data_IF_642356297994
#
_entry.id   IF_642356297994
#
_cell.length_a   1.000
_cell.length_b   1.000
_cell.length_c   1.000
_cell.angle_alpha   90.00
_cell.angle_beta   90.00
_cell.angle_gamma   90.00
#
_symmetry.space_group_name_H-M   'P 1'
#
loop_
_entity.id
_entity.type
_entity.pdbx_description
1 polymer ?
#
# COMPACT_ATOMS: atom_id res chain seq x y z
N UNK A 1 1.60 18.10 16.00
CA UNK A 1 1.69 17.49 14.98
C UNK A 1 1.36 16.52 14.95
N UNK A 2 0.96 16.10 13.10
CA UNK A 2 0.19 15.40 12.48
C UNK A 2 1.03 14.52 11.21
N UNK A 3 0.77 13.70 11.32
CA UNK A 3 1.26 12.79 10.28
C UNK A 3 0.05 12.47 9.15
N UNK A 4 0.97 12.88 7.90
CA UNK A 4 0.39 11.94 6.94
C UNK A 4 1.00 11.90 5.81
N UNK A 5 0.26 11.10 4.29
CA UNK A 5 0.77 9.97 3.38
C UNK A 5 0.99 10.71 2.01
N UNK A 6 1.46 11.16 1.69
CA UNK A 6 1.60 11.93 0.26
C UNK A 6 2.09 11.08 -0.78
N UNK A 7 1.27 10.05 -1.76
CA UNK A 7 1.79 9.36 -2.54
C UNK A 7 2.00 9.65 -3.82
N UNK A 8 3.01 9.78 -4.73
CA UNK A 8 3.12 10.24 -6.63
C UNK A 8 3.60 8.84 -6.96
N UNK A 9 2.74 9.41 -8.09
CA UNK A 9 3.51 8.14 -9.25
C UNK A 9 4.70 8.48 -9.81
N UNK A 10 5.67 7.33 -9.59
CA UNK A 10 7.16 7.31 -10.60
C UNK A 10 6.90 7.03 -11.88
N UNK A 11 7.73 7.90 -12.47
CA UNK A 11 8.25 7.29 -14.38
C UNK A 11 9.68 7.14 -14.08
N UNK A 12 9.55 6.23 -13.39
CA UNK A 12 11.38 5.61 -13.89
C UNK A 12 11.57 4.94 -14.96
N UNK A 13 12.79 5.49 -15.72
CA UNK A 13 13.85 5.20 -16.83
C UNK A 13 13.85 3.18 -16.88
N UNK A 14 13.96 2.65 -17.49
CA UNK A 14 14.01 1.27 -17.57
C UNK A 14 15.35 0.86 -16.74
N UNK A 15 16.60 1.65 -16.56
CA UNK A 15 17.72 1.40 -16.19
C UNK A 15 17.04 1.36 -14.42
N UNK A 16 17.00 2.74 -13.85
CA UNK A 16 16.11 2.82 -12.74
C UNK A 16 14.93 1.59 -12.37
N UNK A 17 14.03 1.26 -12.99
CA UNK A 17 13.19 0.05 -13.26
C UNK A 17 14.05 -1.14 -12.39
N UNK A 18 15.10 -1.08 -13.02
CA UNK A 18 16.34 -2.61 -12.42
C UNK A 18 16.36 -2.22 -11.43
N UNK A 19 16.88 -1.36 -11.12
CA UNK A 19 17.40 -0.59 -9.53
C UNK A 19 16.56 -0.85 -8.45
N UNK A 20 15.45 -0.31 -9.14
CA UNK A 20 14.10 -0.33 -7.81
C UNK A 20 13.34 -1.61 -8.03
N UNK A 21 13.55 -2.57 -8.75
CA UNK A 21 13.54 -3.95 -8.91
C UNK A 21 14.64 -5.14 -7.91
N UNK A 22 16.06 -4.43 -8.07
CA UNK A 22 16.82 -5.18 -7.39
C UNK A 22 16.68 -4.87 -5.92
N UNK A 23 16.76 -3.34 -5.16
CA UNK A 23 15.90 -3.51 -4.00
C UNK A 23 15.11 -3.57 -3.52
N UNK A 24 13.85 -4.06 -4.05
CA UNK A 24 12.67 -4.57 -3.55
C UNK A 24 12.60 -6.53 -3.53
N UNK A 25 13.98 -6.73 -4.56
CA UNK A 25 14.74 -7.72 -4.28
C UNK A 25 15.38 -8.29 -2.77
N UNK A 26 16.01 -7.19 -2.86
CA UNK A 26 17.08 -7.47 -1.77
C UNK A 26 15.88 -7.39 -0.62
N UNK A 27 14.91 -6.51 -0.40
CA UNK A 27 13.97 -6.49 0.63
C UNK A 27 13.57 -7.51 0.96
N UNK A 28 13.13 -8.22 0.02
CA UNK A 28 12.52 -9.71 -0.28
C UNK A 28 13.64 -10.58 0.07
N UNK A 29 14.97 -10.81 0.09
CA UNK A 29 15.90 -11.60 0.64
C UNK A 29 16.06 -11.79 1.41
N UNK A 30 16.45 -10.52 2.41
CA UNK A 30 16.49 -10.25 3.72
C UNK A 30 15.63 -10.60 5.00
N UNK A 31 14.39 -10.45 4.14
CA UNK A 31 13.18 -11.10 4.99
C UNK A 31 13.06 -12.72 4.68
N UNK A 32 13.45 -13.49 3.88
CA UNK A 32 13.40 -14.75 3.75
C UNK A 32 14.85 -15.51 4.57
N UNK A 33 15.77 -14.79 4.70
CA UNK A 33 16.84 -14.62 5.28
C UNK A 33 17.20 -14.81 6.57
N UNK A 34 16.53 -14.14 7.10
CA UNK A 34 16.40 -13.34 8.76
C UNK A 34 15.62 -14.92 9.49
N UNK A 35 13.65 -14.87 8.02
CA UNK A 35 12.68 -15.91 8.59
C UNK A 35 13.46 -17.46 8.68
N UNK A 36 14.54 -17.79 7.87
CA UNK A 36 15.33 -19.23 7.64
C UNK A 36 15.55 -19.17 9.28
N UNK A 37 16.66 -17.96 9.38
CA UNK A 37 17.75 -17.62 10.68
C UNK A 37 16.54 -17.97 12.05
N UNK A 38 15.80 -17.66 11.75
CA UNK A 38 14.83 -17.50 12.87
C UNK A 38 14.00 -18.95 13.19
N UNK A 39 13.86 -19.30 12.21
CA UNK A 39 13.52 -21.23 12.34
C UNK A 39 14.52 -22.15 12.39
N UNK A 40 15.73 -21.58 12.05
CA UNK A 40 16.42 -22.98 12.40
C UNK A 40 16.87 -23.01 14.35
N UNK A 41 16.94 -21.63 14.25
CA UNK A 41 16.91 -21.28 15.88
C UNK A 41 15.54 -21.81 16.67
N UNK A 42 14.70 -21.77 16.16
CA UNK A 42 13.25 -22.64 16.89
C UNK A 42 13.64 -24.09 16.56
N UNK A 43 14.21 -24.74 15.67
CA UNK A 43 13.97 -26.04 15.54
C UNK A 43 15.38 -26.79 16.48
N UNK A 44 15.75 -26.24 16.61
CA UNK A 44 17.23 -26.38 17.49
C UNK A 44 16.64 -26.40 18.85
N UNK A 45 15.30 -25.99 19.04
CA UNK A 45 14.87 -25.93 20.56
C UNK A 45 15.66 -24.76 21.35
N UNK A 46 16.25 -23.29 20.54
CA UNK A 46 16.97 -22.34 20.83
C UNK A 46 15.72 -20.80 21.17
N UNK A 47 15.93 -20.02 21.62
CA UNK A 47 14.47 -18.75 22.04
C UNK A 47 15.68 -17.90 20.82
N UNK A 48 15.29 -18.14 19.24
CA UNK A 48 16.25 -16.54 18.82
C UNK A 48 15.49 -15.46 19.03
N UNK A 49 16.35 -14.42 19.52
CA UNK A 49 15.94 -13.02 19.41
C UNK A 49 15.23 -12.56 17.93
N UNK A 50 14.32 -12.05 17.48
CA UNK A 50 13.43 -11.41 16.38
C UNK A 50 12.89 -10.06 16.34
N UNK A 51 13.61 -9.14 17.00
CA UNK A 51 13.66 -8.09 17.67
C UNK A 51 14.06 -7.22 16.12
N UNK A 52 13.68 -6.47 15.61
CA UNK A 52 14.20 -5.50 14.82
C UNK A 52 16.13 -5.38 14.77
N UNK A 53 16.15 -5.27 15.87
CA UNK A 53 17.61 -4.27 16.01
C UNK A 53 18.44 -5.92 15.97
N UNK A 54 18.06 -7.08 16.66
CA UNK A 54 18.40 -8.13 16.84
C UNK A 54 18.61 -8.88 15.37
N UNK A 55 17.61 -8.86 14.44
CA UNK A 55 17.89 -9.17 13.09
C UNK A 55 18.67 -8.21 12.31
N UNK A 56 18.57 -6.99 12.33
CA UNK A 56 19.81 -6.10 12.22
C UNK A 56 20.99 -6.49 12.12
N UNK A 57 21.50 -6.70 13.45
CA UNK A 57 22.78 -7.35 13.89
C UNK A 57 22.79 -8.27 13.29
N UNK A 58 22.21 -9.73 13.12
CA UNK A 58 22.59 -10.92 12.77
C UNK A 58 22.80 -10.83 11.17
N UNK A 59 21.88 -9.97 10.26
CA UNK A 59 22.10 -9.66 8.61
C UNK A 59 23.47 -9.10 9.05
N UNK A 60 23.89 -8.09 9.34
CA UNK A 60 25.28 -6.89 9.17
C UNK A 60 26.66 -8.55 9.25
N UNK A 61 26.07 -8.89 10.54
CA UNK A 61 27.45 -10.42 10.62
C UNK A 61 27.46 -11.23 9.28
N UNK A 62 26.41 -11.47 8.69
CA UNK A 62 26.31 -12.55 7.99
C UNK A 62 25.72 -11.86 6.57
N UNK A 63 25.46 -10.45 6.26
CA UNK A 63 25.85 -10.47 4.38
C UNK A 63 26.25 -11.02 3.48
N UNK A 64 27.65 -10.82 4.09
CA UNK A 64 28.84 -10.80 3.23
C UNK A 64 28.87 -12.41 2.75
N UNK A 65 28.39 -13.53 3.33
CA UNK A 65 28.33 -14.65 2.90
C UNK A 65 27.33 -14.96 2.44
N UNK A 66 26.10 -14.42 2.80
CA UNK A 66 24.15 -14.74 2.32
C UNK A 66 24.52 -14.23 1.23
N UNK A 67 24.57 -12.68 0.92
CA UNK A 67 24.09 -11.68 -0.05
C UNK A 67 24.97 -11.82 -1.40
N UNK A 68 25.45 -13.05 -1.40
CA UNK A 68 26.37 -13.30 -3.07
C UNK A 68 26.01 -13.62 -4.49
N UNK A 69 26.62 -13.22 -5.46
CA UNK A 69 26.23 -14.16 -6.76
C UNK A 69 27.03 -15.14 -6.66
N UNK A 70 26.21 -16.10 -7.69
CA UNK A 70 27.21 -17.28 -8.07
C UNK A 70 28.88 -17.45 -8.24
N UNK A 71 29.69 -16.17 -8.61
CA UNK A 71 31.00 -15.98 -8.36
C UNK A 71 31.83 -15.71 -7.30
N UNK A 72 30.63 -15.30 -6.29
CA UNK A 72 30.81 -15.10 -4.93
C UNK A 72 30.97 -13.29 -4.75
N UNK A 73 30.70 -12.65 -5.61
CA UNK A 73 30.77 -11.35 -5.61
C UNK A 73 29.48 -10.70 -4.56
N UNK A 74 29.52 -10.18 -3.69
CA UNK A 74 28.46 -9.57 -2.53
C UNK A 74 27.94 -8.72 -3.82
N UNK A 75 26.32 -9.06 -3.93
CA UNK A 75 25.10 -8.37 -4.76
C UNK A 75 24.89 -6.71 -3.33
N UNK A 76 24.86 -7.39 -2.48
CA UNK A 76 23.94 -6.24 -1.35
C UNK A 76 24.24 -5.09 -1.17
N UNK A 77 25.61 -4.90 -2.04
CA UNK A 77 26.42 -3.23 -1.50
C UNK A 77 25.82 -2.88 -2.91
N UNK A 78 25.09 -2.78 -3.97
CA UNK A 78 24.57 -2.33 -5.13
C UNK A 78 23.39 -1.94 -4.56
N UNK A 79 22.48 -2.11 -3.44
CA UNK A 79 21.14 -1.81 -3.08
C UNK A 79 21.38 -0.56 -1.89
N UNK A 80 20.78 0.18 -1.72
CA UNK A 80 21.02 0.62 -0.31
C UNK A 80 20.35 -0.17 1.30
N UNK A 81 21.04 0.10 2.24
CA UNK A 81 21.07 -0.86 3.25
C UNK A 81 19.58 -0.56 3.55
N UNK A 82 18.87 0.11 3.92
CA UNK A 82 17.64 0.32 3.84
C UNK A 82 16.52 -0.23 3.00
N UNK A 83 16.94 -0.79 1.96
CA UNK A 83 16.20 -2.25 0.94
C UNK A 83 16.32 -3.44 2.20
N UNK A 84 17.65 -4.11 2.65
CA UNK A 84 17.19 -4.80 3.31
C UNK A 84 16.49 -4.45 4.87
N UNK A 85 17.03 -3.75 5.40
CA UNK A 85 16.06 -3.12 6.80
C UNK A 85 14.56 -3.37 6.82
N UNK A 86 14.33 -3.07 5.21
CA UNK A 86 12.87 -3.12 5.06
C UNK A 86 12.20 -4.22 5.06
N UNK A 87 13.26 -5.51 4.40
CA UNK A 87 12.94 -6.61 4.77
C UNK A 87 12.47 -7.66 6.40
N UNK A 88 13.68 -7.13 7.08
CA UNK A 88 14.33 -7.49 8.16
C UNK A 88 13.03 -6.72 9.56
N UNK A 89 12.41 -5.53 9.35
CA UNK A 89 11.59 -4.45 9.91
C UNK A 89 10.28 -5.35 9.69
N UNK A 90 10.00 -5.52 8.11
CA UNK A 90 8.43 -6.37 8.09
C UNK A 90 8.56 -7.75 8.85
N UNK A 91 9.81 -8.17 8.68
CA UNK A 91 9.88 -9.83 9.79
C UNK A 91 9.46 -9.65 11.24
N UNK A 92 10.55 -8.72 11.70
CA UNK A 92 10.41 -8.51 13.43
C UNK A 92 8.98 -8.25 13.59
N UNK A 93 7.64 -7.24 12.43
CA UNK A 93 6.63 -6.94 12.42
C UNK A 93 5.53 -8.31 12.51
N UNK A 94 5.96 -9.19 11.38
CA UNK A 94 5.36 -10.23 11.54
C UNK A 94 5.41 -11.27 12.64
N UNK A 95 6.42 -11.46 12.96
CA UNK A 95 6.78 -12.41 14.23
C UNK A 95 6.23 -11.70 15.59
N UNK A 96 6.18 -10.71 15.43
CA UNK A 96 5.76 -9.89 16.88
C UNK A 96 3.95 -10.36 16.80
N UNK A 97 3.50 -10.00 15.54
CA UNK A 97 2.01 -9.73 15.38
C UNK A 97 1.77 -11.28 15.45
N UNK A 98 2.58 -12.50 14.91
CA UNK A 98 2.07 -13.66 15.40
C UNK A 98 2.90 -14.26 16.90
N UNK A 99 3.08 -13.80 17.83
CA UNK A 99 3.64 -14.08 19.45
C UNK A 99 2.38 -13.47 19.36
N UNK A 100 2.01 -12.01 19.57
CA UNK A 100 0.73 -12.02 20.49
C UNK A 100 -0.41 -12.15 19.52
N UNK A 101 -0.80 -12.62 18.58
CA UNK A 101 -1.85 -13.74 18.23
C UNK A 101 -2.18 -14.78 19.17
N UNK A 102 -0.73 -15.36 19.36
CA UNK A 102 -0.74 -16.64 19.96
C UNK A 102 -1.56 -16.35 21.81
N UNK A 103 -0.85 -15.74 22.05
CA UNK A 103 -1.18 -14.76 23.89
C UNK A 103 -2.55 -14.37 23.74
N UNK A 104 -2.83 -13.96 22.68
CA UNK A 104 -4.05 -13.34 22.54
C UNK A 104 -4.44 -11.80 22.97
N UNK A 105 -3.28 -11.08 22.89
CA UNK A 105 -2.89 -9.87 23.04
C UNK A 105 -3.52 -9.31 21.69
N UNK A 106 -3.84 -9.89 20.08
CA UNK A 106 -4.11 -9.10 19.36
C UNK A 106 -5.52 -9.23 18.96
N UNK A 107 -6.08 -7.63 18.74
CA UNK A 107 -7.16 -7.82 18.16
C UNK A 107 -7.61 -8.61 16.92
N UNK A 108 -8.76 -9.58 16.39
CA UNK A 108 -9.39 -9.75 15.28
C UNK A 108 -8.95 -10.85 14.47
N UNK A 109 -8.76 -11.70 13.53
CA UNK A 109 -8.15 -12.53 13.53
C UNK A 109 -6.89 -13.40 13.59
N UNK A 110 -6.73 -14.67 14.33
CA UNK A 110 -5.63 -15.34 14.43
C UNK A 110 -4.44 -14.90 12.99
N UNK A 111 -3.41 -14.77 13.68
CA UNK A 111 -1.91 -15.08 12.49
C UNK A 111 -1.49 -15.87 12.68
N UNK A 112 -0.88 -16.53 11.84
CA UNK A 112 0.13 -17.61 11.84
C UNK A 112 1.56 -17.48 11.46
N UNK A 113 2.51 -17.73 11.89
CA UNK A 113 3.45 -18.14 11.51
C UNK A 113 4.03 -17.34 10.21
N UNK A 114 4.91 -16.60 10.12
CA UNK A 114 5.69 -16.07 8.77
C UNK A 114 5.88 -17.22 7.55
N UNK A 115 5.56 -16.90 6.80
CA UNK A 115 5.67 -17.39 5.53
C UNK A 115 6.58 -16.88 4.76
N UNK A 116 7.47 -17.69 3.82
CA UNK A 116 8.66 -17.17 2.97
C UNK A 116 7.96 -16.52 1.95
N UNK A 117 8.33 -15.31 1.59
CA UNK A 117 7.88 -14.61 0.03
C UNK A 117 8.49 -15.15 -1.09
N UNK A 118 7.72 -15.47 -2.02
CA UNK A 118 7.79 -16.00 -3.31
C UNK A 118 8.29 -14.88 -4.11
N UNK A 119 8.92 -14.67 -5.01
CA UNK A 119 8.99 -13.58 -5.93
C UNK A 119 7.93 -12.98 -7.07
N UNK A 120 7.16 -14.26 -7.02
CA UNK A 120 6.17 -14.06 -7.83
C UNK A 120 4.89 -13.93 -7.46
N UNK A 121 4.69 -13.99 -6.37
CA UNK A 121 3.80 -13.19 -5.29
C UNK A 121 3.45 -12.02 -4.52
N UNK A 122 5.01 -11.95 -4.13
CA UNK A 122 5.57 -10.56 -3.08
C UNK A 122 5.10 -9.51 -4.17
N UNK A 123 4.77 -8.36 -3.66
CA UNK A 123 4.53 -7.01 -4.00
C UNK A 123 6.08 -6.58 -4.12
N UNK A 124 7.04 -5.86 -5.10
CA UNK A 124 7.87 -5.37 -4.97
C UNK A 124 7.56 -4.07 -4.36
N UNK A 125 8.34 -3.97 -3.17
CA UNK A 125 8.44 -2.67 -2.29
C UNK A 125 9.56 -3.22 -1.09
N UNK A 126 10.10 -1.41 -0.78
CA UNK A 126 11.06 -1.26 0.15
C UNK A 126 10.72 0.43 0.25
N UNK A 127 11.80 0.81 1.54
CA UNK A 127 11.44 2.17 1.87
C UNK A 127 12.71 2.87 2.89
N UNK A 128 12.91 3.74 2.88
CA UNK A 128 13.65 5.07 3.42
C UNK A 128 13.37 5.57 4.46
N UNK A 129 13.92 5.53 5.47
CA UNK A 129 14.27 5.72 6.72
C UNK A 129 15.21 7.03 7.32
N UNK A 130 16.64 6.89 6.61
CA UNK A 130 17.49 7.42 7.25
C UNK A 130 18.43 7.55 5.08
N UNK A 131 19.33 8.84 5.54
CA UNK A 131 20.44 8.69 4.48
C UNK A 131 19.59 10.18 3.03
N UNK A 132 19.81 10.71 2.25
CA UNK A 132 19.66 11.68 1.92
C UNK A 132 18.32 11.22 0.46
N UNK A 133 17.33 11.06 1.28
CA UNK A 133 15.85 10.43 0.27
C UNK A 133 15.15 11.84 0.15
N UNK A 134 14.33 11.53 -0.28
CA UNK A 134 13.09 12.59 -0.64
C UNK A 134 13.13 14.26 -1.90
N UNK A 135 13.05 15.53 -1.26
CA UNK A 135 12.50 16.58 -2.04
C UNK A 135 14.17 17.01 -2.80
N UNK A 136 14.16 17.05 -4.04
CA UNK A 136 15.70 17.51 -5.28
C UNK A 136 15.01 19.31 -5.26
N UNK A 137 15.91 19.81 -4.39
CA UNK A 137 15.88 21.17 -4.87
C UNK A 137 16.03 21.81 -5.83
N UNK A 138 14.97 22.96 -6.65
CA UNK A 138 14.68 23.51 -7.95
C UNK A 138 13.78 21.96 -8.68
N UNK A 139 13.72 20.76 -8.25
CA UNK A 139 13.00 19.79 -9.04
C UNK A 139 11.65 19.68 -8.58
N UNK A 140 10.51 20.49 -8.63
CA UNK A 140 9.57 20.15 -8.15
C UNK A 140 8.91 18.51 -8.20
N UNK A 141 9.24 18.47 -9.50
CA UNK A 141 8.59 16.62 -10.21
C UNK A 141 9.53 15.47 -10.29
N UNK A 142 10.68 15.83 -9.12
CA UNK A 142 11.61 14.35 -9.01
C UNK A 142 11.28 14.23 -7.76
N UNK A 143 12.34 13.36 -7.06
CA UNK A 143 12.54 12.38 -5.78
C UNK A 143 14.08 12.15 -6.36
N UNK A 144 14.88 12.03 -5.10
CA UNK A 144 16.19 11.55 -4.98
C UNK A 144 16.02 10.20 -4.03
N UNK A 145 16.32 8.94 -4.94
CA UNK A 145 16.21 7.67 -4.32
C UNK A 145 17.96 6.94 -3.70
N UNK A 146 18.37 7.06 -2.81
CA UNK A 146 19.74 6.41 -2.71
C UNK A 146 19.89 5.14 -3.36
N UNK A 147 21.47 5.02 -4.20
CA UNK A 147 21.50 4.10 -5.13
C UNK A 147 20.87 4.09 -6.23
N UNK A 148 19.75 4.84 -6.63
CA UNK A 148 19.27 5.05 -7.68
C UNK A 148 19.14 6.06 -8.48
N UNK A 149 19.03 7.37 -7.68
CA UNK A 149 19.65 8.77 -7.93
C UNK A 149 18.45 9.70 -8.24
N UNK A 150 18.27 10.51 -9.02
CA UNK A 150 16.82 11.29 -9.25
C UNK A 150 15.83 10.46 -9.89
N UNK A 151 14.76 10.38 -9.79
CA UNK A 151 13.19 9.61 -10.41
C UNK A 151 12.26 10.73 -10.69
N UNK A 152 12.06 10.61 -11.83
CA UNK A 152 10.97 11.87 -11.84
C UNK A 152 9.35 11.23 -11.42
N UNK A 153 8.60 12.09 -11.05
CA UNK A 153 7.13 11.89 -10.54
C UNK A 153 6.57 12.64 -11.64
N UNK A 154 5.09 12.29 -11.49
CA UNK A 154 4.27 12.52 -12.57
C UNK A 154 3.51 13.85 -12.00
N UNK A 155 3.32 13.82 -10.62
CA UNK A 155 2.73 15.11 -9.90
C UNK A 155 3.83 16.12 -9.92
N UNK A 156 3.40 17.36 -9.37
CA UNK A 156 4.20 18.31 -8.63
C UNK A 156 4.49 17.57 -7.21
N UNK A 157 5.68 16.79 -6.25
CA UNK A 157 5.49 16.35 -5.21
C UNK A 157 6.25 17.49 -4.14
N UNK A 158 6.79 18.54 -4.76
CA UNK A 158 6.73 19.79 -3.88
C UNK A 158 6.17 20.13 -3.44
N UNK A 159 5.25 20.61 -3.83
CA UNK A 159 3.57 21.09 -3.94
C UNK A 159 3.00 20.91 -2.83
N UNK A 160 2.90 19.44 -3.27
CA UNK A 160 1.96 18.08 -2.50
C UNK A 160 2.52 18.31 -1.01
N UNK A 161 3.83 17.92 -0.56
CA UNK A 161 4.16 18.23 0.76
C UNK A 161 3.67 19.34 1.34
N UNK A 162 4.39 20.74 0.58
CA UNK A 162 4.00 21.82 1.07
C UNK A 162 4.78 22.27 2.51
N UNK A 163 6.09 21.93 2.03
CA UNK A 163 7.34 21.87 3.35
C UNK A 163 7.15 21.64 4.30
N UNK A 164 6.09 20.12 4.73
CA UNK A 164 6.59 19.42 5.49
C UNK A 164 7.44 18.40 5.64
N UNK A 165 8.16 18.12 6.96
CA UNK A 165 9.41 17.50 7.03
C UNK A 165 8.95 16.25 6.42
N UNK A 166 9.60 15.69 5.67
CA UNK A 166 9.92 13.76 5.22
C UNK A 166 10.32 13.07 5.96
N UNK A 167 9.90 12.19 6.59
CA UNK A 167 10.14 11.44 7.77
C UNK A 167 10.52 9.66 6.92
N UNK A 168 10.27 9.41 5.98
CA UNK A 168 9.85 8.49 5.59
C UNK A 168 9.18 8.14 4.17
N UNK A 169 10.09 7.64 3.18
CA UNK A 169 9.73 7.41 1.95
C UNK A 169 9.65 5.67 1.99
N UNK A 170 8.18 5.02 1.39
CA UNK A 170 8.20 3.75 0.90
C UNK A 170 7.84 3.73 -0.61
N UNK A 171 8.84 3.16 -1.27
CA UNK A 171 8.55 2.67 -3.12
C UNK A 171 8.20 1.26 -2.89
N UNK A 172 7.23 1.26 -4.25
CA UNK A 172 6.16 -0.19 -3.88
C UNK A 172 5.81 0.23 -5.58
N UNK A 173 5.27 -1.12 -5.94
CA UNK A 173 4.40 -1.42 -7.43
C UNK A 173 3.64 -2.21 -7.05
N UNK A 174 2.37 -1.32 -7.95
CA UNK A 174 1.21 -1.96 -8.41
C UNK A 174 0.76 -1.82 -9.57
N UNK A 175 0.45 -3.18 -9.86
CA UNK A 175 -0.39 -2.65 -11.44
C UNK A 175 0.12 -2.54 -12.44
N UNK A 176 2.37 -2.64 -12.01
CA UNK A 176 3.00 -2.57 -13.36
C UNK A 176 3.35 -0.70 -13.37
N UNK A 177 2.70 -0.14 -11.98
CA UNK A 177 3.70 1.27 -11.90
C UNK A 177 4.14 1.49 -10.88
N UNK A 178 5.59 1.83 -10.51
CA UNK A 178 5.83 2.45 -9.48
C UNK A 178 4.97 3.67 -8.56
N UNK A 179 5.08 3.92 -7.41
CA UNK A 179 4.98 4.90 -6.40
C UNK A 179 5.81 4.96 -5.39
N UNK A 180 5.57 6.32 -5.23
CA UNK A 180 6.34 6.84 -3.54
C UNK A 180 5.59 6.83 -2.57
N UNK A 181 5.48 6.70 -1.39
CA UNK A 181 4.81 7.34 -0.46
C UNK A 181 5.26 7.64 0.66
N UNK A 182 5.26 9.30 1.02
CA UNK A 182 6.39 9.68 1.48
C UNK A 182 5.47 10.02 2.97
N UNK A 183 5.71 9.84 4.06
CA UNK A 183 4.81 10.08 5.31
C UNK A 183 5.46 11.27 5.73
N UNK A 184 4.97 12.64 5.92
CA UNK A 184 5.50 13.43 6.00
C UNK A 184 4.47 14.49 7.46
N UNK A 185 5.48 14.96 8.04
CA UNK A 185 5.29 15.53 9.51
C UNK A 185 4.66 16.99 9.07
N UNK A 186 3.86 17.81 9.98
CA UNK A 186 3.08 18.85 9.93
C UNK A 186 2.99 19.37 10.85
N UNK A 187 3.12 20.35 11.36
CA UNK A 187 3.55 21.49 13.07
C UNK A 187 1.73 21.52 13.37
N UNK A 188 1.02 21.62 12.24
CA UNK A 188 -0.67 21.97 12.63
C UNK A 188 -1.20 21.47 11.63
N UNK A 189 -2.32 20.62 12.33
CA UNK A 189 -3.18 20.46 11.05
C UNK A 189 -3.95 21.20 10.06
N UNK A 190 -4.27 20.99 8.73
CA UNK A 190 -4.89 21.73 8.55
C UNK A 190 -6.05 22.76 9.22
N UNK A 191 -6.35 23.30 9.54
CA UNK A 191 -7.90 23.63 10.34
C UNK A 191 -8.55 23.66 8.99
N UNK A 192 -9.57 23.50 8.68
CA UNK A 192 -10.96 23.68 8.01
C UNK A 192 -11.36 24.60 8.32
N UNK A 193 -11.84 25.60 7.71
CA UNK A 193 -13.35 26.30 7.99
C UNK A 193 -14.69 25.28 8.56
N UNK A 194 -15.18 25.84 10.02
CA UNK A 194 -16.61 24.55 9.88
C UNK A 194 -17.72 25.39 8.93
N UNK A 195 -18.26 24.06 8.29
CA UNK A 195 -18.99 23.96 7.10
C UNK A 195 -20.63 24.99 7.85
N UNK A 196 -20.70 25.92 6.71
CA UNK A 196 -21.81 26.67 7.22
C UNK A 196 -22.96 25.90 6.77
N UNK A 197 -22.95 24.90 6.10
CA UNK A 197 -24.49 23.58 6.03
C UNK A 197 -24.43 23.33 7.39
N UNK A 198 -26.25 22.78 7.27
CA UNK A 198 -26.79 22.20 8.85
C UNK A 198 -26.10 20.79 9.09
N UNK A 199 -26.88 20.02 9.98
CA UNK A 199 -26.71 18.41 10.10
C UNK A 199 -27.39 17.89 8.77
N UNK A 200 -26.74 16.65 8.27
CA UNK A 200 -27.92 16.14 7.54
C UNK A 200 -27.52 14.47 7.98
N UNK A 201 -28.78 14.03 7.18
CA UNK A 201 -28.45 12.26 7.76
C UNK A 201 -27.75 12.01 6.15
N UNK A 202 -27.21 10.93 5.86
CA UNK A 202 -26.97 10.03 4.92
C UNK A 202 -27.28 8.87 5.18
N UNK A 203 -28.25 7.96 4.01
CA UNK A 203 -28.76 6.83 3.90
C UNK A 203 -27.37 6.03 2.70
N UNK A 204 -27.02 5.16 3.34
CA UNK A 204 -26.15 4.49 2.15
C UNK A 204 -26.77 2.99 1.37
N UNK A 205 -26.51 3.28 -0.42
CA UNK A 205 -26.83 2.57 -0.65
C UNK A 205 -26.42 1.51 -2.12
N UNK A 206 -26.44 0.72 -2.61
CA UNK A 206 -26.08 0.06 -3.77
C UNK A 206 -26.52 0.45 -4.80
N UNK A 207 -27.86 1.28 -5.30
CA UNK A 207 -28.64 1.48 -6.05
C UNK A 207 -28.01 3.14 -6.64
N UNK A 208 -28.00 3.89 -5.42
CA UNK A 208 -27.71 5.06 -5.66
C UNK A 208 -26.69 4.74 -4.04
N UNK A 209 -25.59 5.73 -4.37
CA UNK A 209 -24.18 5.58 -3.31
C UNK A 209 -24.67 6.32 -1.61
N UNK A 210 -24.94 7.37 -2.09
CA UNK A 210 -26.09 7.77 -1.24
C UNK A 210 -27.27 8.30 -0.95
N UNK A 211 -28.42 8.82 0.07
CA UNK A 211 -29.61 9.78 -0.64
C UNK A 211 -29.38 10.47 1.16
N UNK A 212 -29.41 11.70 0.74
CA UNK A 212 -29.22 12.97 1.77
C UNK A 212 -30.74 13.54 2.76
N UNK A 213 -31.02 13.47 3.51
CA UNK A 213 -31.96 14.23 4.42
C UNK A 213 -32.75 15.16 3.39
N UNK A 214 -31.96 15.96 2.82
CA UNK A 214 -32.12 17.24 2.11
C UNK A 214 -32.54 16.79 1.04
N UNK A 215 -32.41 16.08 0.12
CA UNK A 215 -33.24 15.09 -0.98
C UNK A 215 -31.99 15.35 -2.24
N UNK A 216 -31.22 15.56 -1.60
CA UNK A 216 -29.64 15.13 -2.22
C UNK A 216 -29.06 13.95 -2.67
N UNK A 217 -28.72 13.47 -3.97
CA UNK A 217 -28.84 12.01 -4.03
C UNK A 217 -27.21 12.38 -4.65
N UNK A 218 -26.11 11.00 -4.61
CA UNK A 218 -25.01 10.50 -4.65
C UNK A 218 -25.44 9.47 -5.24
N UNK A 219 -24.48 9.41 -6.65
CA UNK A 219 -25.19 8.24 -7.80
C UNK A 219 -23.90 7.20 -7.46
N UNK A 220 -23.98 6.30 -7.35
CA UNK A 220 -23.62 5.09 -7.43
C UNK A 220 -22.58 4.62 -8.46
N UNK A 221 -21.09 5.41 -8.65
CA UNK A 221 -20.40 5.18 -10.49
C UNK A 221 -20.64 3.86 -10.93
N UNK A 222 -20.74 2.48 -10.00
CA UNK A 222 -20.58 1.09 -11.04
C UNK A 222 -19.21 0.55 -11.65
N UNK A 223 -18.01 0.99 -10.83
CA UNK A 223 -16.89 1.06 -11.43
C UNK A 223 -16.68 -0.30 -12.01
N UNK A 224 -17.00 -1.37 -11.31
CA UNK A 224 -16.51 -2.38 -11.48
C UNK A 224 -17.43 -2.99 -12.67
N UNK A 225 -18.66 -2.91 -11.91
CA UNK A 225 -19.95 -3.27 -13.30
C UNK A 225 -19.77 -2.38 -15.06
N UNK A 226 -19.44 -1.22 -15.30
CA UNK A 226 -18.77 -0.86 -16.24
C UNK A 226 -17.51 -1.34 -17.10
N UNK A 227 -16.04 -1.99 -15.96
CA UNK A 227 -15.26 -2.57 -16.48
C UNK A 227 -15.43 -4.36 -17.01
N UNK A 228 -16.47 -4.54 -16.02
CA UNK A 228 -16.88 -5.74 -16.22
C UNK A 228 -16.48 -7.09 -17.22
N UNK A 229 -17.41 -6.19 -18.70
CA UNK A 229 -16.83 -7.12 -19.92
C UNK A 229 -15.92 -7.35 -20.13
N UNK A 230 -14.86 -6.12 -20.02
CA UNK A 230 -13.33 -6.11 -20.31
C UNK A 230 -12.37 -6.74 -19.30
N UNK A 231 -12.73 -7.00 -18.15
CA UNK A 231 -12.05 -7.57 -16.92
C UNK A 231 -12.42 -9.03 -17.98
N UNK A 232 -13.97 -9.75 -18.05
CA UNK A 232 -14.20 -11.13 -18.02
C UNK A 232 -13.79 -11.54 -19.79
N UNK A 233 -13.13 -10.58 -20.41
CA UNK A 233 -12.46 -11.00 -21.58
C UNK A 233 -11.24 -11.35 -21.16
N UNK A 234 -10.23 -10.14 -20.79
CA UNK A 234 -9.01 -10.27 -20.57
C UNK A 234 -8.58 -11.54 -19.14
N UNK A 235 -9.68 -12.11 -18.54
CA UNK A 235 -9.75 -13.18 -17.45
C UNK A 235 -9.60 -14.37 -18.53
N UNK A 236 -10.21 -14.36 -19.58
CA UNK A 236 -10.57 -15.89 -20.25
C UNK A 236 -9.70 -15.58 -21.11
N UNK A 237 -8.51 -14.62 -21.75
CA UNK A 237 -7.42 -14.64 -22.26
C UNK A 237 -6.54 -15.26 -21.50
N UNK A 238 -6.15 -14.62 -20.32
CA UNK A 238 -5.54 -14.97 -19.40
C UNK A 238 -5.57 -16.50 -19.37
N UNK A 239 -6.35 -17.18 -18.53
CA UNK A 239 -6.87 -18.94 -18.21
C UNK A 239 -6.28 -19.79 -19.56
N UNK A 240 -6.59 -18.84 -20.69
CA UNK A 240 -5.78 -19.67 -22.19
C UNK A 240 -4.35 -19.68 -22.47
N UNK A 241 -3.47 -18.69 -21.38
CA UNK A 241 -2.33 -19.41 -21.47
C UNK A 241 -1.59 -19.91 -20.61
N UNK A 242 0.17 -20.93 -20.87
CA UNK A 242 0.62 -21.65 -20.62
C UNK A 242 1.14 -21.22 -19.11
N UNK A 243 1.07 -21.92 -18.20
CA UNK A 243 1.64 -21.49 -16.83
C UNK A 243 3.31 -21.17 -17.08
N UNK A 244 3.69 -19.76 -16.41
CA UNK A 244 5.06 -19.74 -16.47
C UNK A 244 5.65 -19.06 -17.64
N UNK A 245 4.49 -18.70 -19.16
CA UNK A 245 5.18 -18.26 -20.16
C UNK A 245 5.00 -16.76 -20.18
N UNK A 246 6.02 -16.00 -20.79
CA UNK A 246 6.14 -14.96 -20.93
C UNK A 246 4.79 -14.07 -21.77
N UNK A 247 3.65 -14.39 -22.49
CA UNK A 247 2.55 -14.49 -22.80
C UNK A 247 1.48 -14.20 -21.63
N UNK A 248 1.70 -15.24 -20.79
CA UNK A 248 1.02 -15.53 -19.55
C UNK A 248 1.06 -14.55 -18.52
N UNK A 249 2.48 -13.92 -18.50
CA UNK A 249 2.99 -12.87 -17.80
C UNK A 249 2.19 -11.10 -18.10
N UNK A 250 2.04 -11.18 -19.72
CA UNK A 250 1.46 -10.11 -19.86
C UNK A 250 0.56 -10.32 -20.11
N UNK A 251 -0.42 -11.17 -19.99
CA UNK A 251 -2.38 -11.26 -20.11
C UNK A 251 -2.37 -11.16 -18.67
N UNK A 252 -1.50 -11.88 -17.42
CA UNK A 252 -1.57 -11.24 -15.41
C UNK A 252 -1.80 -9.36 -15.90
N UNK A 253 -0.38 -8.85 -16.02
CA UNK A 253 -0.53 -7.29 -15.90
C UNK A 253 -1.63 -6.78 -16.53
N UNK A 254 -2.31 -7.63 -17.75
CA UNK A 254 -2.93 -6.63 -18.24
C UNK A 254 -4.71 -6.40 -17.25
N UNK A 255 -4.81 -8.19 -17.00
CA UNK A 255 -5.92 -7.72 -15.81
C UNK A 255 -5.47 -7.29 -14.32
N UNK A 256 -4.24 -7.20 -14.17
CA UNK A 256 -3.77 -6.51 -12.98
C UNK A 256 -4.03 -5.11 -13.27
N UNK A 257 -3.79 -4.52 -14.40
CA UNK A 257 -4.09 -2.69 -14.73
C UNK A 257 -5.72 -2.74 -15.01
N UNK A 258 -6.56 -3.62 -15.17
CA UNK A 258 -7.81 -3.45 -15.42
C UNK A 258 -8.61 -3.43 -13.74
N UNK A 259 -7.93 -4.30 -12.93
CA UNK A 259 -8.52 -4.42 -11.26
C UNK A 259 -7.99 -2.83 -10.86
N UNK A 260 -6.89 -2.48 -11.38
CA UNK A 260 -5.80 -0.87 -10.70
C UNK A 260 -7.05 -0.07 -11.12
N UNK A 261 -7.37 -0.14 -12.56
CA UNK A 261 -7.89 1.62 -12.85
C UNK A 261 -9.76 1.16 -12.21
N UNK A 262 -10.31 0.31 -11.91
CA UNK A 262 -11.41 0.32 -11.33
C UNK A 262 -10.95 0.70 -9.75
N UNK A 263 -9.98 0.52 -8.95
CA UNK A 263 -9.83 0.03 -8.08
C UNK A 263 -9.32 2.19 -7.59
N UNK A 264 -9.05 2.86 -8.91
CA UNK A 264 -8.45 3.89 -8.78
C UNK A 264 -10.14 5.09 -8.72
N UNK A 265 -10.38 4.44 -9.61
CA UNK A 265 -11.88 5.42 -10.20
C UNK A 265 -12.78 4.79 -8.66
N UNK A 266 -13.12 4.28 -8.06
CA UNK A 266 -13.93 4.19 -7.08
C UNK A 266 -13.21 4.97 -6.08
N UNK A 267 -12.11 4.73 -6.01
CA UNK A 267 -10.92 5.61 -4.67
C UNK A 267 -11.48 7.04 -5.03
N UNK A 268 -11.34 7.79 -6.28
CA UNK A 268 -11.29 8.91 -6.72
C UNK A 268 -13.18 9.42 -6.55
N UNK A 269 -14.11 8.79 -6.50
CA UNK A 269 -15.33 8.86 -6.50
C UNK A 269 -15.58 8.67 -5.15
N UNK A 270 -15.44 7.98 -4.22
CA UNK A 270 -15.15 7.90 -2.97
C UNK A 270 -14.66 9.23 -2.19
N UNK A 271 -13.33 9.72 -2.54
CA UNK A 271 -12.61 11.09 -1.93
C UNK A 271 -13.58 12.18 -2.44
N UNK A 272 -14.50 12.42 -3.89
CA UNK A 272 -15.16 13.38 -4.12
C UNK A 272 -16.36 13.44 -3.35
N UNK A 273 -17.30 12.39 -3.30
CA UNK A 273 -18.38 12.76 -2.35
C UNK A 273 -18.03 12.99 -1.38
N UNK A 274 -16.99 12.32 -0.33
CA UNK A 274 -16.92 12.55 1.22
C UNK A 274 -15.96 13.20 1.18
N UNK A 275 -15.49 14.60 0.32
CA UNK A 275 -14.95 15.65 0.69
C UNK A 275 -15.85 16.69 0.38
N UNK A 276 -16.57 16.88 -0.43
CA UNK A 276 -18.20 16.98 -0.83
C UNK A 276 -18.88 17.37 0.48
N UNK A 277 -18.78 16.08 1.17
CA UNK A 277 -19.80 15.80 1.95
C UNK A 277 -19.27 17.08 3.23
N UNK A 278 -17.82 16.67 3.78
CA UNK A 278 -17.32 17.21 4.87
C UNK A 278 -17.34 18.23 4.62
N UNK A 279 -16.98 19.58 3.49
CA UNK A 279 -16.73 20.48 3.31
C UNK A 279 -17.98 21.58 3.32
N UNK A 280 -19.19 20.79 2.80
CA UNK A 280 -20.76 21.26 2.81
C UNK A 280 -21.09 21.69 4.21
N UNK A 281 -21.10 19.97 5.11
CA UNK A 281 -22.69 20.25 6.63
C UNK A 281 -21.36 19.97 7.67
N UNK A 282 -21.93 20.44 9.04
CA UNK A 282 -21.18 20.73 10.10
C UNK A 282 -21.52 19.24 10.83
N UNK A 283 -22.49 18.75 10.24
CA UNK A 283 -22.74 17.18 10.91
C UNK A 283 -23.27 16.28 9.84
N UNK A 284 -22.52 15.03 10.20
CA UNK A 284 -23.47 14.21 9.57
C UNK A 284 -23.66 13.22 9.89
N UNK A 285 -24.96 12.57 10.16
CA UNK A 285 -25.29 11.19 10.40
C UNK A 285 -25.31 9.84 9.32
N UNK A 286 -24.84 9.15 9.96
CA UNK A 286 -24.53 8.02 8.78
C UNK A 286 -24.75 6.77 9.59
N UNK A 287 -25.90 5.60 8.83
CA UNK A 287 -25.98 4.52 9.39
C UNK A 287 -24.73 3.51 9.78
N UNK A 288 -25.20 3.07 10.86
CA UNK A 288 -23.99 1.88 11.05
C UNK A 288 -24.33 0.11 10.35
N UNK A 289 -24.13 0.38 9.35
CA UNK A 289 -24.34 -0.59 8.27
C UNK A 289 -23.39 -1.63 8.49
N UNK A 290 -23.38 -2.64 8.96
CA UNK A 290 -22.97 -4.22 8.82
C UNK A 290 -22.87 -4.81 7.74
N UNK A 291 -21.85 -3.98 7.09
CA UNK A 291 -21.19 -4.52 4.95
C UNK A 291 -20.58 -5.73 5.60
N UNK A 292 -19.88 -6.09 6.78
CA UNK A 292 -19.29 -7.79 6.55
C UNK A 292 -20.39 -8.75 6.29
N UNK A 293 -21.88 -8.43 6.95
CA UNK A 293 -22.91 -9.41 6.69
C UNK A 293 -23.60 -9.21 5.39
N UNK A 294 -24.14 -7.82 4.93
CA UNK A 294 -23.86 -7.37 3.58
C UNK A 294 -23.50 -8.33 2.68
N UNK A 295 -21.67 -8.20 2.86
CA UNK A 295 -20.73 -8.97 1.87
C UNK A 295 -20.74 -10.91 1.99
N UNK A 296 -21.71 -10.98 2.79
CA UNK A 296 -21.82 -12.92 2.88
C UNK A 296 -22.77 -13.20 1.88
N UNK A 297 -24.13 -12.60 1.83
CA UNK A 297 -24.81 -12.70 0.74
C UNK A 297 -24.40 -12.51 -0.84
N UNK A 298 -24.33 -13.30 -1.40
CA UNK A 298 -23.72 -13.88 -2.94
C UNK A 298 -24.60 -12.89 -3.77
N UNK A 299 -25.64 -12.66 -3.20
CA UNK A 299 -26.63 -11.81 -4.47
C UNK A 299 -26.17 -11.00 -4.50
N UNK A 300 -25.59 -9.82 -3.10
CA UNK A 300 -25.04 -8.76 -2.69
C UNK A 300 -23.98 -8.22 -3.09
N UNK A 301 -23.11 -9.46 -3.18
CA UNK A 301 -21.45 -9.30 -2.65
C UNK A 301 -20.78 -8.13 -3.43
N UNK A 302 -20.98 -8.93 -4.86
CA UNK A 302 -20.79 -8.00 -5.81
C UNK A 302 -21.01 -6.32 -5.96
N UNK A 303 -22.35 -5.90 -5.79
CA UNK A 303 -22.58 -4.60 -6.10
C UNK A 303 -22.46 -4.03 -4.49
N UNK A 304 -22.54 -4.52 -3.25
CA UNK A 304 -22.33 -4.08 -2.03
C UNK A 304 -20.72 -3.60 -2.18
N UNK A 305 -19.69 -4.79 -2.74
CA UNK A 305 -17.93 -4.26 -3.24
C UNK A 305 -17.33 -3.57 -3.85
N UNK A 306 -18.86 -3.43 -4.91
CA UNK A 306 -18.51 -1.94 -5.97
C UNK A 306 -18.50 -0.96 -5.32
N UNK A 307 -19.97 -0.40 -4.54
CA UNK A 307 -20.14 0.42 -3.74
C UNK A 307 -19.33 1.04 -3.04
N UNK A 308 -18.40 -0.15 -1.98
CA UNK A 308 -17.28 0.10 -1.39
C UNK A 308 -18.23 1.25 0.04
N UNK A 309 -18.96 0.53 0.57
CA UNK A 309 -19.87 1.46 1.59
C UNK A 309 -18.85 1.64 2.73
N UNK A 310 -18.02 0.37 3.56
CA UNK A 310 -17.25 0.93 4.46
C UNK A 310 -15.86 1.63 4.09
N UNK A 311 -15.68 1.75 2.68
CA UNK A 311 -14.24 2.73 2.51
C UNK A 311 -15.19 4.61 2.96
N UNK A 312 -16.58 4.38 2.10
CA UNK A 312 -17.02 5.72 2.42
C UNK A 312 -17.15 5.96 3.75
N UNK A 313 -17.70 5.20 4.73
CA UNK A 313 -17.92 5.60 5.95
C UNK A 313 -16.37 6.56 6.49
N UNK A 314 -15.48 4.98 6.11
CA UNK A 314 -13.82 5.34 6.40
C UNK A 314 -13.41 6.58 6.19
N UNK A 315 -13.66 7.01 4.99
CA UNK A 315 -13.57 8.41 4.78
C UNK A 315 -13.90 9.50 5.08
N UNK A 316 -15.00 9.51 6.07
CA UNK A 316 -16.10 10.53 6.34
C UNK A 316 -15.71 10.35 7.70
N UNK A 317 -15.37 9.73 8.32
CA UNK A 317 -14.77 9.61 10.26
C UNK A 317 -13.02 10.20 10.11
N UNK A 318 -12.56 10.21 8.81
CA UNK A 318 -11.08 11.01 9.02
C UNK A 318 -11.28 12.16 8.72
N UNK A 319 -12.20 12.49 7.52
CA UNK A 319 -12.33 14.07 7.22
C UNK A 319 -13.22 14.71 7.84
N UNK A 320 -13.91 14.04 8.82
CA UNK A 320 -15.18 15.19 9.69
C UNK A 320 -13.89 15.40 11.24
N UNK A 321 -13.34 14.47 11.70
CA UNK A 321 -12.23 14.55 12.76
C UNK A 321 -11.24 15.64 12.44
N UNK A 322 -11.00 16.40 11.03
CA UNK A 322 -9.97 17.02 11.13
C UNK A 322 -10.36 18.27 10.87
#
# INVERSE_FOLDING_TARGET
MVFEAVKVALDPTPAQERLLLSHAGAARFAFNAGLAHVKAGIDTGAKPEWSYYALVRWWNANKDALAVNADGTPWWAENSKEAANTGLRSLAAALSNWSKSRRGERRGRKVGFPKFKAKSKAAPRFAYTTGAFGLIQGDPKALRLPKIGRVHCMENVTERIGGARVLRMTVSRRAGRWFAALTVEREEPVVHEVPKGGAVGVDLGVKTLATLSDGTVIENPRCLASSERRLKRAQKALSRKVKGSRRRAKARAKVARIHAHVANQRQNAMHKATTWLAETYSDISIEDLNVAGMARNHRLAKAVSDASLGEFRRQLEYKTAR
#
